data_IF_092430497978
#
_entry.id   IF_092430497978
#
_cell.length_a   1.000
_cell.length_b   1.000
_cell.length_c   1.000
_cell.angle_alpha   90.00
_cell.angle_beta   90.00
_cell.angle_gamma   90.00
#
_symmetry.space_group_name_H-M   'P 1'
#
loop_
_entity.id
_entity.type
_entity.pdbx_description
1 polymer ?
#
# COMPACT_ATOMS: atom_id res chain seq x y z
N UNK A 1 -25.75 3.55 17.41
CA UNK A 1 -24.53 4.78 17.52
C UNK A 1 -23.82 5.07 18.72
N UNK A 2 -22.49 3.91 18.81
CA UNK A 2 -21.94 3.77 20.62
C UNK A 2 -20.80 4.78 20.27
N UNK A 3 -20.88 5.84 21.20
CA UNK A 3 -20.18 7.48 21.39
C UNK A 3 -19.13 6.46 21.71
N UNK A 4 -17.90 6.35 21.73
CA UNK A 4 -16.72 5.75 21.54
C UNK A 4 -16.18 7.27 22.99
N UNK A 5 -15.62 7.28 24.08
CA UNK A 5 -15.15 8.57 24.86
C UNK A 5 -14.01 8.91 24.43
N UNK A 6 -13.84 10.20 24.34
CA UNK A 6 -12.41 10.75 23.34
C UNK A 6 -11.35 10.69 24.39
N UNK A 7 -11.33 10.03 25.43
CA UNK A 7 -10.35 10.16 26.42
C UNK A 7 -9.38 8.71 25.96
N UNK A 8 -10.28 7.61 25.85
CA UNK A 8 -9.91 6.48 25.79
C UNK A 8 -9.20 5.89 24.66
N UNK A 9 -9.79 7.13 22.98
CA UNK A 9 -9.33 6.64 21.72
C UNK A 9 -7.62 7.26 21.87
N UNK A 10 -7.51 8.65 22.55
CA UNK A 10 -6.10 8.95 22.87
C UNK A 10 -5.24 8.38 23.25
N UNK A 11 -5.91 6.88 24.20
CA UNK A 11 -5.04 6.24 24.61
C UNK A 11 -4.35 5.06 24.11
N UNK A 12 -5.51 4.60 23.29
CA UNK A 12 -5.28 3.84 22.40
C UNK A 12 -4.53 4.10 21.49
N UNK A 13 -4.65 5.27 20.96
CA UNK A 13 -3.91 5.68 20.03
C UNK A 13 -2.26 6.04 19.90
N UNK A 14 -2.04 6.47 21.52
CA UNK A 14 -0.83 6.68 21.69
C UNK A 14 0.16 5.29 21.92
N UNK A 15 -0.95 4.13 22.30
CA UNK A 15 -0.21 2.65 22.68
C UNK A 15 0.12 2.31 21.10
N UNK A 16 -0.24 2.53 19.79
CA UNK A 16 -0.24 2.31 18.71
C UNK A 16 1.17 3.36 18.50
N UNK A 17 1.25 4.12 18.35
CA UNK A 17 2.00 5.05 17.84
C UNK A 17 3.64 4.70 18.31
N UNK A 18 3.24 4.26 20.04
CA UNK A 18 4.38 3.81 20.48
C UNK A 18 5.25 2.33 19.85
N UNK A 19 4.25 1.62 19.71
CA UNK A 19 4.53 0.37 18.51
C UNK A 19 5.12 0.51 17.30
N UNK A 20 4.84 1.50 16.33
CA UNK A 20 5.36 2.09 15.60
C UNK A 20 6.25 2.71 15.62
N UNK A 21 6.56 3.87 16.60
CA UNK A 21 8.18 4.32 16.55
C UNK A 21 9.20 3.25 17.11
N UNK A 22 8.51 1.96 17.92
CA UNK A 22 9.92 1.29 18.48
C UNK A 22 10.28 0.37 17.19
N UNK A 23 9.91 0.19 16.35
CA UNK A 23 10.24 -0.77 14.70
C UNK A 23 11.22 -0.33 14.94
N UNK A 24 12.44 -1.00 14.37
CA UNK A 24 13.55 -0.39 13.64
C UNK A 24 13.29 -1.01 12.17
N UNK A 25 13.02 -0.25 11.15
CA UNK A 25 12.80 -0.70 9.86
C UNK A 25 14.51 0.37 9.36
N UNK A 26 14.99 -1.32 8.33
CA UNK A 26 15.88 -0.51 7.37
C UNK A 26 14.89 0.23 6.22
N UNK A 27 15.07 1.44 5.80
CA UNK A 27 14.25 2.82 5.23
C UNK A 27 15.12 2.07 3.35
N UNK A 28 14.48 0.85 3.30
CA UNK A 28 14.75 0.25 1.70
C UNK A 28 13.83 1.12 1.07
N UNK A 29 13.57 1.38 -0.48
CA UNK A 29 12.90 1.47 -1.76
C UNK A 29 11.92 0.73 -1.50
N UNK A 30 11.68 -0.83 -1.08
CA UNK A 30 11.21 -1.88 -1.27
C UNK A 30 11.06 -3.17 -0.78
N UNK A 31 10.11 -3.71 0.23
CA UNK A 31 10.45 -4.48 1.74
C UNK A 31 9.50 -5.64 1.27
N UNK A 32 9.74 -6.85 1.16
CA UNK A 32 8.65 -7.87 0.87
C UNK A 32 8.08 -7.82 2.95
N UNK A 33 7.03 -7.42 2.97
CA UNK A 33 6.00 -7.46 4.32
C UNK A 33 5.49 -8.77 4.50
N UNK A 34 5.01 -9.64 3.29
CA UNK A 34 4.12 -10.91 3.32
C UNK A 34 4.82 -11.73 2.33
N UNK A 35 4.50 -13.00 2.37
CA UNK A 35 5.02 -13.55 1.63
C UNK A 35 4.17 -13.08 0.20
N UNK A 36 5.26 -12.60 -0.97
CA UNK A 36 5.25 -12.23 -2.49
C UNK A 36 4.06 -11.10 -1.92
N UNK A 37 4.38 -10.02 -1.01
CA UNK A 37 3.77 -9.02 -0.75
C UNK A 37 4.40 -7.89 -0.93
N UNK A 38 4.72 -7.03 -1.73
CA UNK A 38 5.63 -5.99 -1.49
C UNK A 38 4.91 -4.53 -0.71
N UNK A 39 5.95 -4.05 0.32
CA UNK A 39 5.27 -2.24 0.16
C UNK A 39 6.66 -1.39 -0.54
N UNK A 40 6.47 -0.63 -1.22
CA UNK A 40 7.46 0.21 -1.49
C UNK A 40 7.34 1.68 -1.61
N UNK A 41 8.22 2.45 -2.13
CA UNK A 41 7.71 3.87 -2.10
C UNK A 41 8.09 4.14 -3.93
N UNK A 42 7.84 5.19 -4.05
CA UNK A 42 7.72 5.84 -5.37
C UNK A 42 8.49 5.44 -6.23
N UNK A 43 10.07 5.26 -5.63
CA UNK A 43 11.62 4.92 -6.78
C UNK A 43 11.60 3.61 -6.95
N UNK A 44 10.75 2.69 -6.21
CA UNK A 44 10.38 1.20 -6.74
C UNK A 44 9.48 1.03 -7.64
N UNK A 45 7.83 1.90 -7.37
CA UNK A 45 7.80 1.60 -8.15
C UNK A 45 7.66 2.16 -9.83
N UNK A 46 8.80 3.07 -9.93
CA UNK A 46 8.81 3.79 -11.44
C UNK A 46 9.96 2.68 -11.58
N UNK A 47 10.70 2.01 -11.19
CA UNK A 47 12.00 0.92 -11.42
C UNK A 47 11.33 0.29 -12.19
N UNK A 48 11.31 -0.06 -13.14
CA UNK A 48 10.21 -1.39 -13.83
C UNK A 48 11.37 -2.75 -13.95
N UNK A 49 12.90 -2.36 -13.67
CA UNK A 49 13.58 -3.92 -14.33
C UNK A 49 13.68 -3.74 -12.75
N UNK A 50 13.68 -3.68 -11.93
CA UNK A 50 13.08 -3.75 -10.27
C UNK A 50 11.94 -4.35 -10.15
N UNK A 51 10.98 -4.14 -10.47
CA UNK A 51 9.38 -4.62 -10.59
C UNK A 51 9.44 -5.99 -11.22
N UNK A 52 9.77 -6.18 -12.26
CA UNK A 52 10.22 -7.77 -13.30
C UNK A 52 11.13 -8.30 -12.66
N UNK A 53 12.33 -7.95 -11.91
CA UNK A 53 13.24 -9.15 -10.92
C UNK A 53 12.51 -9.39 -9.61
N UNK A 54 11.72 -8.72 -8.88
CA UNK A 54 10.93 -9.28 -7.99
C UNK A 54 9.81 -10.17 -8.49
N UNK A 55 9.84 -10.31 -9.50
CA UNK A 55 8.41 -10.81 -10.62
C UNK A 55 6.65 -10.19 -9.44
N UNK A 56 7.23 -8.98 -9.64
CA UNK A 56 5.94 -8.12 -9.35
C UNK A 56 4.94 -8.08 -10.17
N UNK A 57 3.58 -8.96 -10.64
CA UNK A 57 2.53 -8.50 -11.37
C UNK A 57 1.73 -7.80 -11.49
N UNK A 58 1.20 -7.35 -10.16
CA UNK A 58 0.32 -6.35 -9.94
C UNK A 58 0.55 -5.53 -8.65
N UNK A 59 0.23 -4.31 -9.26
CA UNK A 59 0.62 -3.10 -8.58
C UNK A 59 -0.40 -2.00 -8.16
N UNK A 60 -0.50 -1.90 -6.68
CA UNK A 60 -1.64 -1.27 -5.92
C UNK A 60 -1.11 0.46 -5.52
N UNK A 61 -1.41 1.34 -6.42
CA UNK A 61 -0.88 2.50 -6.16
C UNK A 61 -1.81 3.18 -5.26
N UNK A 62 -1.81 3.93 -4.10
CA UNK A 62 -2.39 3.98 -2.67
C UNK A 62 -2.02 5.63 -2.78
N UNK A 63 -1.25 6.35 -3.39
CA UNK A 63 -1.31 7.75 -4.28
C UNK A 63 -1.78 8.18 -5.40
N UNK A 64 -2.69 7.38 -6.00
CA UNK A 64 -2.60 7.85 -7.44
C UNK A 64 -3.15 9.27 -8.08
N UNK A 65 -2.44 9.44 -8.79
CA UNK A 65 -2.74 11.02 -9.24
C UNK A 65 -2.46 12.30 -8.11
N UNK A 66 -1.49 11.79 -7.06
CA UNK A 66 -0.69 12.98 -6.00
C UNK A 66 0.19 13.00 -6.50
N UNK A 67 0.53 14.34 -6.05
CA UNK A 67 2.27 14.96 -6.12
C UNK A 67 3.05 14.01 -6.18
N UNK A 68 4.06 13.58 -6.98
CA UNK A 68 5.13 12.73 -7.22
C UNK A 68 5.13 11.16 -7.37
N UNK A 69 3.61 10.94 -7.32
CA UNK A 69 3.03 9.29 -7.75
C UNK A 69 2.62 9.46 -9.35
N UNK A 70 4.19 9.73 -10.17
CA UNK A 70 4.08 9.31 -11.61
C UNK A 70 3.81 8.37 -11.54
N UNK A 71 2.85 7.35 -12.61
CA UNK A 71 2.17 6.06 -12.80
C UNK A 71 1.12 5.82 -12.61
N UNK A 72 0.01 5.32 -13.46
CA UNK A 72 -1.05 4.54 -14.00
C UNK A 72 -0.73 3.74 -14.94
N UNK A 73 -2.00 3.08 -15.24
CA UNK A 73 -1.79 1.52 -15.80
C UNK A 73 -1.38 1.91 -17.23
N UNK A 74 -1.31 2.97 -18.19
CA UNK A 74 -0.35 3.01 -19.26
C UNK A 74 1.41 2.87 -18.95
N UNK A 75 1.54 3.33 -18.32
CA UNK A 75 3.22 3.36 -17.12
C UNK A 75 3.17 2.26 -17.44
N UNK A 76 3.00 1.07 -16.98
CA UNK A 76 2.67 -0.29 -16.32
C UNK A 76 2.51 -1.30 -17.95
N UNK A 77 1.80 -0.86 -18.61
CA UNK A 77 1.37 -1.67 -19.99
C UNK A 77 0.62 -2.87 -19.27
N UNK A 78 1.00 -3.95 -20.02
CA UNK A 78 1.06 -5.17 -20.42
C UNK A 78 1.94 -6.20 -19.33
N UNK A 79 2.52 -5.23 -18.50
CA UNK A 79 3.70 -5.96 -17.74
C UNK A 79 3.19 -6.18 -16.04
N UNK A 80 2.24 -5.42 -16.03
CA UNK A 80 1.63 -5.30 -14.82
C UNK A 80 -0.04 -5.40 -14.71
N UNK A 81 -1.21 -5.56 -14.15
CA UNK A 81 -2.35 -5.28 -13.34
C UNK A 81 -2.11 -4.06 -12.64
N UNK A 82 -2.41 -2.78 -12.61
CA UNK A 82 -3.02 -1.79 -12.15
C UNK A 82 -3.97 -1.52 -11.09
N UNK A 83 -3.96 -1.13 -9.89
CA UNK A 83 -4.87 -0.69 -9.63
C UNK A 83 -4.94 0.59 -9.11
N UNK A 84 -5.14 2.21 -8.94
CA UNK A 84 -4.74 3.16 -8.47
C UNK A 84 -6.20 3.80 -7.39
N UNK A 85 -5.40 4.07 -6.00
CA UNK A 85 -6.66 4.21 -5.13
C UNK A 85 -6.04 6.17 -5.07
N UNK A 86 -6.99 7.37 -5.61
CA UNK A 86 -6.25 8.48 -5.25
C UNK A 86 -6.28 9.29 -3.78
N UNK A 87 -6.23 8.07 -2.95
CA UNK A 87 -5.79 8.69 -1.27
C UNK A 87 -5.05 9.97 -1.19
N UNK A 88 -5.40 11.01 0.09
CA UNK A 88 -4.70 11.66 0.48
C UNK A 88 -4.14 11.19 2.03
N UNK A 89 -2.60 11.60 2.06
CA UNK A 89 -2.06 11.48 3.35
C UNK A 89 -2.36 12.33 4.19
N UNK A 90 -3.89 12.14 4.73
CA UNK A 90 -4.35 13.17 5.47
C UNK A 90 -5.29 12.54 6.69
N UNK A 91 -5.25 12.68 8.13
CA UNK A 91 -6.46 12.27 9.02
C UNK A 91 -7.61 13.21 8.36
N UNK A 92 -7.92 13.45 7.56
CA UNK A 92 -9.70 14.21 7.24
C UNK A 92 -9.82 13.19 5.81
N UNK A 93 -9.12 12.42 5.34
CA UNK A 93 -8.94 11.58 4.39
C UNK A 93 -9.52 10.30 5.12
N UNK A 94 -10.86 9.74 4.15
CA UNK A 94 -11.56 8.83 4.47
C UNK A 94 -11.12 6.98 3.78
N UNK A 95 -10.00 6.60 4.48
CA UNK A 95 -9.33 5.48 3.64
C UNK A 95 -10.14 4.48 3.94
N UNK A 96 -10.78 3.89 4.57
CA UNK A 96 -11.34 3.20 4.81
C UNK A 96 -12.47 2.37 3.97
N UNK A 97 -13.35 3.60 3.20
CA UNK A 97 -13.48 3.00 1.83
C UNK A 97 -13.23 2.24 0.80
N UNK A 98 -11.98 2.30 0.98
CA UNK A 98 -10.86 1.40 0.02
C UNK A 98 -10.39 0.34 0.55
N UNK A 99 -10.92 -0.06 1.95
CA UNK A 99 -10.24 -1.18 2.37
C UNK A 99 -10.71 -2.03 1.82
N UNK A 100 -11.92 -2.95 1.55
CA UNK A 100 -12.34 -3.76 0.68
C UNK A 100 -11.88 -4.06 -0.52
N UNK A 101 -11.86 -3.22 -1.21
CA UNK A 101 -11.05 -3.22 -2.53
C UNK A 101 -10.29 -3.56 -3.04
N UNK A 102 -9.50 -2.99 -2.42
CA UNK A 102 -7.66 -2.63 -1.95
C UNK A 102 -7.49 -4.08 -1.60
N UNK A 103 -7.87 -4.62 -0.52
CA UNK A 103 -8.11 -6.03 0.23
C UNK A 103 -8.02 -7.38 -0.88
N UNK A 104 -9.16 -7.32 -1.77
CA UNK A 104 -9.30 -8.05 -2.68
C UNK A 104 -8.79 -7.88 -3.61
N UNK A 105 -8.34 -6.88 -4.32
CA UNK A 105 -6.78 -6.84 -5.31
C UNK A 105 -6.11 -7.68 -5.15
N UNK A 106 -5.22 -6.99 -3.57
CA UNK A 106 -4.45 -8.01 -3.07
C UNK A 106 -4.25 -9.41 -3.30
N UNK A 107 -5.26 -9.63 -2.60
CA UNK A 107 -5.90 -11.18 -2.52
C UNK A 107 -5.99 -12.17 -3.97
N UNK A 108 -6.45 -11.14 -4.64
CA UNK A 108 -6.50 -11.53 -5.95
C UNK A 108 -5.04 -11.78 -6.73
N UNK A 109 -4.30 -10.83 -6.52
CA UNK A 109 -2.28 -11.09 -6.77
C UNK A 109 -1.83 -12.37 -6.50
N UNK A 110 -2.08 -12.71 -4.98
CA UNK A 110 -1.63 -13.32 -4.26
C UNK A 110 -1.90 -14.85 -5.03
N UNK A 111 -3.31 -14.70 -5.12
CA UNK A 111 -4.09 -16.21 -5.45
C UNK A 111 -3.27 -16.52 -7.15
N UNK A 112 -3.11 -15.47 -7.90
CA UNK A 112 -2.32 -15.74 -9.55
C UNK A 112 -1.24 -16.27 -9.42
N UNK A 113 -0.21 -16.15 -8.30
CA UNK A 113 1.29 -16.44 -8.55
C UNK A 113 1.10 -18.00 -7.48
N UNK A 114 -0.12 -18.77 -7.02
CA UNK A 114 0.09 -19.96 -6.59
C UNK A 114 0.09 -21.14 -7.83
N UNK A 115 -0.61 -19.84 -8.66
CA UNK A 115 -1.44 -21.32 -9.92
C UNK A 115 -0.13 -21.16 -11.15
N UNK A 116 1.27 -20.59 -10.58
CA UNK A 116 1.95 -20.64 -11.41
C UNK A 116 3.36 -21.57 -11.02
#
# INVERSE_FOLDING_TARGET
MSGSKPRQDLVLIKELELILDSCKLELTAVDEIWPNLFLGNVAAAQNKKKLHNLSITHVLNAAHSKQGSIGDESFYGNTCVYFGIPAEDSEHYDLSQYFKVAADFIQKGLQSKEAT
#
